data_IF_419810702805
#
_entry.id   IF_419810702805
#
_cell.length_a   1.000
_cell.length_b   1.000
_cell.length_c   1.000
_cell.angle_alpha   90.00
_cell.angle_beta   90.00
_cell.angle_gamma   90.00
#
_symmetry.space_group_name_H-M   'P 1'
#
loop_
_entity.id
_entity.type
_entity.pdbx_description
1 polymer ?
#
# COMPACT_ATOMS: atom_id res chain seq x y z
N UNK A 1 3.73 18.81 -13.81
CA UNK A 1 3.52 18.05 -12.84
C UNK A 1 1.64 17.83 -12.99
N UNK A 2 1.39 17.05 -12.76
CA UNK A 2 -0.30 16.65 -13.56
C UNK A 2 -0.95 16.82 -11.77
N UNK A 3 -2.21 16.83 -11.63
CA UNK A 3 -2.37 17.29 -10.37
C UNK A 3 -4.28 16.85 -10.41
N UNK A 4 -4.68 15.96 -9.77
CA UNK A 4 -5.65 15.33 -9.71
C UNK A 4 -5.99 15.44 -8.00
N UNK A 5 -7.69 15.81 -8.31
CA UNK A 5 -8.11 16.43 -7.08
C UNK A 5 -8.81 15.27 -6.12
N UNK A 6 -8.51 15.16 -5.41
CA UNK A 6 -9.55 14.49 -4.51
C UNK A 6 -10.62 15.41 -3.22
N UNK A 7 -11.50 15.34 -3.94
CA UNK A 7 -12.83 16.71 -3.34
C UNK A 7 -13.29 16.37 -2.31
N UNK A 8 -13.30 14.79 -1.90
CA UNK A 8 -13.64 14.09 -0.50
C UNK A 8 -12.68 13.20 0.46
N UNK A 9 -12.25 13.03 1.04
CA UNK A 9 -10.88 12.63 2.11
C UNK A 9 -11.13 11.06 2.40
N UNK A 10 -12.00 10.40 1.50
CA UNK A 10 -12.77 8.98 1.34
C UNK A 10 -11.50 8.12 1.86
N UNK A 11 -10.49 8.11 2.15
CA UNK A 11 -9.25 7.01 2.11
C UNK A 11 -8.33 6.80 1.00
N UNK A 12 -6.86 6.35 1.10
CA UNK A 12 -6.35 6.24 -0.22
C UNK A 12 -6.67 5.23 -1.37
N UNK A 13 -7.36 4.31 -1.52
CA UNK A 13 -7.84 3.83 -2.68
C UNK A 13 -8.84 4.54 -3.27
N UNK A 14 -9.71 5.36 -2.57
CA UNK A 14 -10.74 6.27 -2.79
C UNK A 14 -9.25 7.47 -3.76
N UNK A 15 -8.56 7.60 -3.41
CA UNK A 15 -7.43 9.23 -3.68
C UNK A 15 -7.09 8.46 -5.12
N UNK A 16 -6.10 7.06 -5.07
CA UNK A 16 -6.19 6.02 -6.33
C UNK A 16 -7.05 6.60 -7.51
N UNK A 17 -8.47 6.04 -6.96
CA UNK A 17 -9.34 6.12 -7.81
C UNK A 17 -10.04 7.62 -8.51
N UNK A 18 -9.25 8.82 -8.14
CA UNK A 18 -9.27 9.67 -8.54
C UNK A 18 -8.90 9.69 -9.87
N UNK A 19 -7.72 8.97 -10.34
CA UNK A 19 -6.83 8.89 -11.69
C UNK A 19 -7.06 8.24 -12.81
N UNK A 20 -7.53 8.72 -13.67
CA UNK A 20 -7.95 8.13 -15.11
C UNK A 20 -7.23 6.74 -15.11
N UNK A 21 -7.88 5.89 -15.30
CA UNK A 21 -7.62 4.31 -16.04
C UNK A 21 -6.25 4.38 -16.80
N UNK A 22 -6.92 4.89 -17.40
CA UNK A 22 -5.55 5.15 -18.42
C UNK A 22 -4.95 5.68 -18.25
N UNK A 23 -4.11 6.40 -17.42
CA UNK A 23 -3.21 7.01 -17.05
C UNK A 23 -1.91 5.84 -16.10
N UNK A 24 -2.97 4.69 -15.90
CA UNK A 24 -1.99 3.89 -14.75
C UNK A 24 -2.15 2.55 -15.55
N UNK A 25 -2.76 1.88 -16.85
CA UNK A 25 -2.87 0.95 -17.35
C UNK A 25 -1.63 0.90 -18.13
N UNK A 26 -0.79 -0.68 -18.11
CA UNK A 26 0.11 -1.00 -18.81
C UNK A 26 1.47 -0.57 -18.03
N UNK A 27 1.59 0.76 -16.96
CA UNK A 27 2.46 1.04 -16.22
C UNK A 27 2.85 0.27 -14.86
N UNK A 28 4.30 0.66 -14.68
CA UNK A 28 4.66 0.52 -13.12
C UNK A 28 4.39 1.63 -12.45
N UNK A 29 3.33 1.00 -11.49
CA UNK A 29 2.62 2.45 -10.76
C UNK A 29 3.53 2.32 -9.59
N UNK A 30 4.00 3.44 -9.09
CA UNK A 30 4.85 3.75 -7.39
C UNK A 30 3.93 4.08 -6.71
N UNK A 31 3.36 3.91 -5.70
CA UNK A 31 2.29 4.79 -4.48
C UNK A 31 3.14 5.51 -3.41
N UNK A 32 3.34 6.19 -2.78
CA UNK A 32 4.17 6.80 -1.94
C UNK A 32 3.48 7.70 -0.82
N UNK A 33 3.58 7.60 0.53
CA UNK A 33 2.68 8.80 1.05
C UNK A 33 3.52 10.17 0.88
N UNK A 34 2.86 11.36 1.50
CA UNK A 34 3.76 12.03 1.11
C UNK A 34 4.35 12.95 2.43
N UNK A 35 4.01 12.18 3.25
CA UNK A 35 4.05 12.78 4.76
C UNK A 35 5.39 11.63 5.07
N UNK A 36 6.08 11.06 4.27
CA UNK A 36 7.67 9.98 4.37
C UNK A 36 8.75 10.92 4.11
N UNK A 37 9.04 11.97 5.11
CA UNK A 37 10.29 12.60 4.97
C UNK A 37 11.99 11.99 4.95
N UNK A 38 11.51 10.97 5.79
CA UNK A 38 13.26 9.67 5.08
C UNK A 38 13.18 9.10 4.12
N UNK A 39 12.18 9.26 3.01
CA UNK A 39 12.13 8.14 1.64
C UNK A 39 13.66 8.84 0.91
N UNK A 40 13.88 7.69 0.74
CA UNK A 40 15.11 8.10 -0.22
C UNK A 40 15.38 7.47 -1.49
N UNK A 41 15.98 7.51 -2.48
CA UNK A 41 16.00 7.11 -4.03
C UNK A 41 15.86 5.62 -3.94
N UNK A 42 17.13 5.59 -3.09
CA UNK A 42 17.83 4.15 -3.05
C UNK A 42 16.92 2.97 -2.39
N UNK A 43 15.87 3.62 -1.15
CA UNK A 43 14.45 3.16 -0.99
C UNK A 43 13.59 2.55 -1.99
N UNK A 44 13.65 3.67 -3.10
CA UNK A 44 12.40 3.43 -3.89
C UNK A 44 12.69 2.58 -5.20
N UNK A 45 14.20 2.53 -5.89
CA UNK A 45 14.44 1.99 -6.38
C UNK A 45 14.58 0.65 -5.91
N UNK A 46 15.11 0.52 -4.96
CA UNK A 46 14.94 -1.46 -4.56
C UNK A 46 13.40 -1.84 -4.50
N UNK A 47 12.42 -1.12 -4.75
CA UNK A 47 10.81 -1.52 -4.38
C UNK A 47 10.49 -1.69 -5.89
N UNK A 48 10.97 -1.07 -6.63
CA UNK A 48 10.65 -1.02 -8.56
C UNK A 48 11.38 -2.13 -8.82
N UNK A 49 12.50 -2.45 -8.61
CA UNK A 49 13.46 -3.58 -9.23
C UNK A 49 13.29 -4.67 -8.49
N UNK A 50 12.38 -4.74 -7.07
CA UNK A 50 12.02 -6.26 -6.48
C UNK A 50 11.32 -6.15 -7.14
N UNK A 51 9.82 -5.46 -7.81
CA UNK A 51 8.52 -5.76 -8.30
C UNK A 51 8.53 -6.27 -9.48
N UNK A 52 9.79 -5.20 -10.09
CA UNK A 52 10.12 -5.42 -11.80
C UNK A 52 10.70 -7.01 -12.26
N UNK A 53 11.23 -7.59 -11.25
CA UNK A 53 12.20 -8.74 -11.42
C UNK A 53 10.98 -10.22 -11.18
N UNK A 54 10.22 -9.97 -9.41
CA UNK A 54 9.29 -10.69 -9.38
C UNK A 54 7.95 -10.80 -10.42
N UNK A 55 7.84 -9.59 -11.15
CA UNK A 55 6.42 -9.51 -11.93
C UNK A 55 5.45 -9.54 -10.96
N UNK A 56 5.67 -9.14 -9.96
CA UNK A 56 4.55 -9.27 -9.06
C UNK A 56 3.40 -8.30 -9.28
N UNK A 57 2.18 -8.65 -8.82
CA UNK A 57 0.67 -7.57 -8.96
C UNK A 57 0.85 -6.59 -8.36
N UNK A 58 1.81 -6.97 -7.01
CA UNK A 58 1.63 -6.01 -6.22
C UNK A 58 3.10 -6.24 -5.29
N UNK A 59 3.99 -5.46 -4.93
CA UNK A 59 4.84 -5.53 -3.60
C UNK A 59 4.99 -3.99 -3.30
N UNK A 60 4.85 -4.18 -1.84
CA UNK A 60 4.88 -2.99 -0.80
C UNK A 60 6.57 -3.14 -0.07
N UNK A 61 6.87 -1.97 0.34
CA UNK A 61 7.70 -2.00 1.35
C UNK A 61 7.39 -1.86 3.11
N UNK A 62 8.36 -2.84 3.47
CA UNK A 62 8.13 -3.21 5.02
C UNK A 62 9.40 -3.02 5.84
N UNK A 63 9.15 -2.93 7.37
CA UNK A 63 10.08 -2.81 8.26
C UNK A 63 9.69 -3.40 9.13
N UNK A 64 10.68 -4.11 10.08
CA UNK A 64 10.26 -5.07 10.78
C UNK A 64 10.94 -4.40 12.43
N UNK A 65 10.42 -3.44 13.65
CA UNK A 65 10.79 -2.93 14.08
C UNK A 65 9.26 -2.70 15.39
N UNK A 66 10.03 -3.69 16.93
CA UNK A 66 8.56 -3.90 17.91
C UNK A 66 8.59 -2.43 18.51
N UNK A 67 9.35 -1.75 17.51
CA UNK A 67 8.94 -0.26 18.43
C UNK A 67 7.72 0.51 18.23
N UNK A 68 7.46 0.04 16.89
CA UNK A 68 6.26 0.88 16.12
C UNK A 68 4.99 0.41 16.26
N UNK A 69 3.89 0.95 16.11
CA UNK A 69 2.78 1.10 16.41
C UNK A 69 1.82 1.74 14.99
N UNK A 70 1.94 1.61 14.02
CA UNK A 70 1.42 1.48 12.82
C UNK A 70 0.25 0.38 11.80
N UNK A 71 0.08 0.49 10.81
CA UNK A 71 -0.56 -0.71 10.38
C UNK A 71 0.51 -2.04 9.80
N UNK A 72 -0.22 -3.24 10.35
CA UNK A 72 1.10 -3.82 10.41
C UNK A 72 0.70 -5.20 9.21
N UNK A 73 1.99 -5.75 8.61
CA UNK A 73 1.74 -6.87 8.24
C UNK A 73 1.37 -8.31 8.39
N UNK A 74 0.83 -8.68 7.91
CA UNK A 74 0.64 -10.43 7.75
C UNK A 74 0.98 -11.20 7.25
N UNK A 75 1.57 -11.97 7.23
CA UNK A 75 2.08 -13.05 6.02
C UNK A 75 2.06 -14.45 6.36
N UNK A 76 1.19 -15.03 5.44
CA UNK A 76 1.32 -16.32 4.96
C UNK A 76 2.21 -17.20 5.69
N UNK A 77 2.12 -18.93 5.19
CA UNK A 77 2.95 -19.59 5.68
C UNK A 77 4.12 -19.92 4.76
N UNK A 78 4.04 -19.27 3.68
CA UNK A 78 4.69 -19.06 2.59
C UNK A 78 5.48 -17.94 2.25
N UNK A 79 5.25 -17.55 3.37
CA UNK A 79 5.86 -15.71 3.31
C UNK A 79 5.41 -14.58 1.99
N UNK A 80 3.74 -15.37 1.31
CA UNK A 80 2.91 -14.33 1.02
C UNK A 80 2.40 -13.41 1.56
N UNK A 81 2.46 -12.41 1.42
CA UNK A 81 1.47 -10.77 1.97
C UNK A 81 -0.20 -11.35 1.86
N UNK A 82 -0.60 -11.70 3.20
CA UNK A 82 -1.63 -12.71 3.40
C UNK A 82 -2.62 -10.78 3.57
N UNK A 83 -2.60 -9.97 4.04
CA UNK A 83 -3.39 -9.25 5.11
C UNK A 83 -2.30 -7.79 5.18
N UNK A 84 -2.73 -6.63 5.28
CA UNK A 84 -2.35 -5.25 5.94
C UNK A 84 -3.58 -5.08 7.54
N UNK A 85 -3.29 -5.18 8.44
CA UNK A 85 -4.07 -5.01 9.35
C UNK A 85 -4.10 -3.48 9.86
N UNK A 86 -4.52 -2.27 10.01
CA UNK A 86 -4.61 -1.50 10.27
C UNK A 86 -4.48 -0.99 12.01
N UNK A 87 -3.30 0.15 12.71
CA UNK A 87 -3.23 -0.04 13.93
C UNK A 87 -4.62 0.07 14.46
N UNK A 88 -5.61 0.76 14.34
CA UNK A 88 -6.73 1.12 14.72
C UNK A 88 -7.52 -0.32 15.15
N UNK A 89 -7.53 -1.50 13.97
CA UNK A 89 -8.02 -2.70 13.90
C UNK A 89 -7.35 -4.03 14.67
N UNK A 90 -5.79 -3.51 14.80
CA UNK A 90 -5.30 -4.20 15.72
C UNK A 90 -5.37 -4.75 17.11
N UNK A 91 -5.81 -6.01 17.06
CA UNK A 91 -6.26 -6.65 18.37
C UNK A 91 -4.56 -6.65 19.46
N UNK A 92 -4.59 -6.43 21.16
CA UNK A 92 -3.66 -6.76 21.50
C UNK A 92 -3.01 -8.28 21.39
N UNK A 93 -3.54 -9.33 20.86
CA UNK A 93 -2.86 -10.50 20.49
C UNK A 93 -2.43 -9.79 19.00
N UNK A 94 -3.01 -9.25 18.69
CA UNK A 94 -2.04 -9.13 17.16
C UNK A 94 -0.85 -7.92 17.67
N UNK A 95 -1.03 -7.14 18.16
CA UNK A 95 0.06 -5.98 18.49
C UNK A 95 1.34 -6.74 18.79
N UNK A 96 0.93 -7.93 19.71
CA UNK A 96 2.30 -8.39 20.55
C UNK A 96 3.05 -9.50 19.61
N UNK A 97 2.31 -10.05 18.57
CA UNK A 97 2.61 -11.06 18.09
C UNK A 97 3.31 -10.60 16.47
N UNK A 98 3.21 -9.33 15.70
CA UNK A 98 3.34 -9.18 14.46
C UNK A 98 4.06 -7.54 14.78
N UNK A 99 5.71 -7.82 14.42
CA UNK A 99 6.69 -6.44 14.21
C UNK A 99 6.78 -6.30 12.79
N UNK A 100 6.24 -6.69 11.57
CA UNK A 100 6.77 -5.89 10.76
C UNK A 100 5.28 -4.84 10.30
N UNK A 101 5.86 -3.93 9.37
CA UNK A 101 4.91 -2.36 9.64
C UNK A 101 5.35 -2.04 7.99
N UNK A 102 3.78 -1.53 7.61
CA UNK A 102 3.67 -0.94 6.83
C UNK A 102 4.22 0.08 6.07
N UNK A 103 5.32 0.82 5.40
CA UNK A 103 6.11 1.87 5.16
C UNK A 103 5.21 3.20 4.80
N UNK A 104 4.18 2.75 3.94
CA UNK A 104 3.41 3.56 3.08
C UNK A 104 4.23 3.91 1.75
N UNK A 105 5.05 2.97 1.29
CA UNK A 105 5.38 3.09 -0.28
C UNK A 105 5.10 1.35 -0.81
N UNK A 106 4.62 1.27 -2.22
CA UNK A 106 4.05 0.63 -2.97
C UNK A 106 4.33 0.13 -4.33
N UNK A 107 4.47 -0.76 -4.76
CA UNK A 107 4.52 -0.72 -6.41
C UNK A 107 3.34 -1.46 -7.14
N UNK A 108 3.07 -1.37 -8.16
CA UNK A 108 1.56 -1.88 -8.52
C UNK A 108 2.07 -1.78 -10.23
N UNK A 109 1.41 -3.16 -10.62
CA UNK A 109 1.01 -3.34 -12.07
C UNK A 109 -0.22 -2.45 -11.93
N UNK A 110 -0.14 -1.46 -13.19
CA UNK A 110 -1.03 -0.30 -12.75
C UNK A 110 -1.98 -0.65 -13.35
N UNK A 111 -2.40 -2.37 -14.48
CA UNK A 111 -3.36 -2.71 -15.45
C UNK A 111 -4.25 -3.19 -13.96
N UNK A 112 -3.25 -4.44 -12.61
CA UNK A 112 -3.81 -5.39 -11.84
C UNK A 112 -4.43 -4.07 -10.77
N UNK A 113 -3.63 -3.31 -10.41
CA UNK A 113 -3.92 -2.00 -9.97
C UNK A 113 -5.87 -1.15 -9.81
N UNK A 114 -5.88 -1.34 -11.70
CA UNK A 114 -6.88 -0.54 -11.90
C UNK A 114 -8.61 -1.08 -11.66
N UNK A 115 -7.84 -2.89 -12.43
CA UNK A 115 -8.79 -3.62 -11.93
C UNK A 115 -9.28 -4.09 -10.69
N UNK A 116 -8.68 -4.31 -9.77
CA UNK A 116 -8.57 -4.34 -7.98
C UNK A 116 -9.06 -2.94 -7.20
N UNK A 117 -8.64 -1.91 -7.85
CA UNK A 117 -9.12 -0.58 -7.24
C UNK A 117 -10.68 -0.40 -7.37
N UNK A 118 -11.46 -0.87 -8.55
CA UNK A 118 -12.80 -0.71 -9.20
C UNK A 118 -13.90 -1.71 -7.76
N UNK A 119 -13.09 -2.85 -7.00
CA UNK A 119 -13.54 -4.15 -6.47
C UNK A 119 -13.42 -3.03 -5.43
N UNK A 120 -12.63 -1.99 -4.76
CA UNK A 120 -12.70 -1.74 -2.84
C UNK A 120 -14.38 -1.08 -2.65
N UNK A 121 -14.66 -1.29 -1.72
CA UNK A 121 -15.85 -0.51 -1.10
C UNK A 121 -15.16 -0.05 0.10
N UNK A 122 -16.53 1.02 0.64
CA UNK A 122 -16.19 1.57 1.94
C UNK A 122 -16.60 0.28 2.94
N UNK A 123 -16.46 -0.31 2.95
CA UNK A 123 -17.50 -1.63 4.07
C UNK A 123 -16.04 -1.89 5.16
N UNK A 124 -15.48 -1.37 5.62
CA UNK A 124 -14.07 -1.26 6.79
C UNK A 124 -14.85 -0.55 8.17
N UNK A 125 -14.06 -0.43 9.04
CA UNK A 125 -14.15 0.46 10.73
C UNK A 125 -14.01 1.74 10.16
N UNK A 126 -13.21 1.86 9.16
CA UNK A 126 -12.83 3.28 8.93
C UNK A 126 -14.06 4.04 8.05
N UNK A 127 -15.08 3.63 7.53
CA UNK A 127 -15.70 4.10 6.34
C UNK A 127 -15.30 4.54 5.24
N UNK A 128 -13.95 3.85 5.12
CA UNK A 128 -13.24 4.41 3.72
C UNK A 128 -12.91 3.31 2.97
N UNK A 129 -12.42 3.90 1.44
CA UNK A 129 -12.27 2.81 0.43
C UNK A 129 -10.98 2.54 0.69
#
# INVERSE_FOLDING_TARGET
MELVYQRNPKGTAHALQQIPAGELRGRTVLVVNGDSPLLTAASIRSVIDAHEQQKAPATIASVVDPTRDDGRIIRGTDGSLERIIERKDATPEIRAAFHEFNVGLYCFDGSRLTDELGKVADDNKAGEF
#
